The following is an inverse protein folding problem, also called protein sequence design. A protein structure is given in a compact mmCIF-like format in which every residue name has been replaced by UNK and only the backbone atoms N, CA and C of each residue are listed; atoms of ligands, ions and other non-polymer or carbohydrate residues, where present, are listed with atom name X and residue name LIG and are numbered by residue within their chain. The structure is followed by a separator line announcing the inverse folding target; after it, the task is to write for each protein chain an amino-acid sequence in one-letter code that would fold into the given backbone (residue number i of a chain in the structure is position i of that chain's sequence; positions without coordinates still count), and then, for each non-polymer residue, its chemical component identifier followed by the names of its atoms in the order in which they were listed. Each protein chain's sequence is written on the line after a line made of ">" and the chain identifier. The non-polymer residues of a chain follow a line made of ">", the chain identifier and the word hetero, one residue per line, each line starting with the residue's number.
data_IF_555969202650
#
_entry.id   IF_555969202650
#
_cell.length_a   1.000
_cell.length_b   1.000
_cell.length_c   1.000
_cell.angle_alpha   90.00
_cell.angle_beta   90.00
_cell.angle_gamma   90.00
#
_symmetry.space_group_name_H-M   'P 1'
#
loop_
_entity.id
_entity.type
_entity.pdbx_description
1 polymer ?
#
# COMPACT_ATOMS: atom_id res chain seq x y z
N UNK A 1 -3.40 -55.70 2.52
CA UNK A 1 -2.47 -55.43 3.65
C UNK A 1 -2.41 -53.46 3.13
N UNK A 2 -2.96 -52.85 3.95
CA UNK A 2 -3.49 -52.97 5.42
C UNK A 2 -4.54 -51.45 5.64
N UNK A 3 -5.24 -51.38 6.56
CA UNK A 3 -6.46 -50.77 6.31
C UNK A 3 -6.51 -49.54 6.91
N UNK A 4 -7.29 -48.49 5.99
CA UNK A 4 -7.97 -47.08 6.24
C UNK A 4 -8.47 -47.01 7.72
N UNK A 5 -7.81 -46.02 8.25
CA UNK A 5 -7.22 -45.46 9.65
C UNK A 5 -8.08 -44.10 9.48
N UNK A 6 -9.25 -43.87 9.58
CA UNK A 6 -10.11 -42.68 9.80
C UNK A 6 -10.39 -42.34 11.19
N UNK A 7 -9.56 -41.08 11.68
CA UNK A 7 -9.48 -40.56 13.06
C UNK A 7 -9.85 -39.31 13.12
N UNK A 8 -10.68 -38.80 12.79
CA UNK A 8 -11.48 -37.47 13.16
C UNK A 8 -11.54 -37.10 14.48
N UNK A 9 -11.15 -36.47 15.16
CA UNK A 9 -10.92 -36.11 16.47
C UNK A 9 -11.42 -34.28 16.63
N UNK A 10 -12.90 -34.13 16.33
CA UNK A 10 -13.74 -33.09 16.86
C UNK A 10 -12.81 -32.57 18.19
N UNK A 11 -12.50 -31.44 18.67
CA UNK A 11 -12.50 -31.00 20.22
C UNK A 11 -13.05 -29.27 19.79
N UNK A 12 -14.19 -29.93 20.57
CA UNK A 12 -15.09 -28.39 20.51
C UNK A 12 -14.19 -26.89 21.11
N UNK A 13 -14.60 -26.20 20.95
CA UNK A 13 -13.74 -24.66 20.71
C UNK A 13 -14.63 -24.26 21.57
N UNK A 14 -13.88 -23.12 22.71
CA UNK A 14 -14.43 -22.30 23.63
C UNK A 14 -14.57 -21.44 23.06
N UNK A 15 -16.05 -20.76 23.95
CA UNK A 15 -15.86 -18.89 23.42
C UNK A 15 -16.58 -18.23 24.79
N UNK A 16 -15.58 -17.33 25.36
CA UNK A 16 -15.93 -16.33 25.59
C UNK A 16 -16.72 -15.43 25.03
N UNK A 17 -17.43 -14.68 25.76
CA UNK A 17 -17.32 -13.76 26.45
C UNK A 17 -16.98 -12.12 25.71
N UNK A 18 -18.19 -11.38 25.62
CA UNK A 18 -18.58 -10.11 25.07
C UNK A 18 -19.02 -9.37 26.36
N UNK A 19 -17.34 -8.43 26.99
CA UNK A 19 -17.88 -7.52 27.10
C UNK A 19 -18.53 -5.84 25.91
N UNK A 20 -19.10 -5.43 26.38
CA UNK A 20 -19.33 -4.02 25.42
C UNK A 20 -19.22 -2.93 27.38
N UNK A 21 -18.57 -2.14 26.34
CA UNK A 21 -18.63 -0.24 26.91
C UNK A 21 -18.45 0.43 25.86
N UNK A 22 -19.06 1.15 25.74
CA UNK A 22 -19.51 2.33 24.76
C UNK A 22 -18.99 3.11 25.71
N UNK A 23 -17.75 4.18 25.43
CA UNK A 23 -17.59 5.56 25.33
C UNK A 23 -17.52 6.54 24.55
N UNK A 24 -18.86 7.34 24.07
CA UNK A 24 -18.68 8.25 23.26
C UNK A 24 -17.49 9.55 23.85
N UNK A 25 -16.58 9.37 23.01
CA UNK A 25 -15.75 10.51 23.02
C UNK A 25 -15.84 11.89 22.82
N UNK A 26 -16.04 13.04 23.49
CA UNK A 26 -16.60 14.18 22.80
C UNK A 26 -15.86 14.75 21.82
N UNK A 27 -15.14 15.40 20.74
CA UNK A 27 -14.43 15.92 20.08
C UNK A 27 -14.55 17.85 21.26
N UNK A 28 -13.43 17.90 22.17
CA UNK A 28 -13.65 18.83 22.35
C UNK A 28 -12.76 19.55 21.86
N UNK A 29 -12.64 20.64 21.22
CA UNK A 29 -11.48 22.15 20.50
C UNK A 29 -11.09 22.63 21.70
N UNK A 30 -9.80 22.35 21.55
CA UNK A 30 -8.66 22.81 22.75
C UNK A 30 -7.98 23.87 21.80
N UNK A 31 -8.19 25.05 21.98
CA UNK A 31 -7.77 26.25 21.91
C UNK A 31 -5.75 26.07 22.41
N UNK A 32 -5.00 26.40 21.67
CA UNK A 32 -3.57 26.71 22.11
C UNK A 32 -2.97 28.47 21.75
N UNK A 33 -3.61 28.76 22.64
CA UNK A 33 -2.57 30.61 22.38
C UNK A 33 -1.47 30.40 22.71
N UNK A 34 -0.41 31.16 21.77
CA UNK A 34 1.36 31.21 21.68
C UNK A 34 2.12 31.66 22.53
N UNK A 35 2.60 30.59 23.39
CA UNK A 35 3.86 30.53 24.42
C UNK A 35 5.30 31.14 23.57
N UNK A 36 5.49 32.18 23.00
CA UNK A 36 6.71 32.57 22.88
C UNK A 36 8.20 32.13 23.37
N UNK A 37 9.24 31.24 22.91
CA UNK A 37 10.51 31.37 23.60
C UNK A 37 11.67 30.85 22.05
N UNK A 38 11.52 31.13 21.16
CA UNK A 38 12.72 30.75 20.05
C UNK A 38 13.94 31.67 20.22
N UNK A 39 14.89 30.77 20.77
CA UNK A 39 16.31 31.79 21.67
C UNK A 39 16.72 32.22 20.09
N UNK A 40 17.24 33.37 19.96
CA UNK A 40 18.67 33.98 19.59
C UNK A 40 19.63 33.13 18.72
N UNK A 41 19.72 33.82 17.51
CA UNK A 41 21.01 33.48 16.87
C UNK A 41 20.99 31.88 15.82
N UNK A 42 20.81 32.24 14.65
CA UNK A 42 21.62 32.12 13.45
C UNK A 42 22.01 33.78 12.42
N UNK A 43 23.19 34.30 12.98
CA UNK A 43 22.74 35.75 12.48
C UNK A 43 23.49 35.53 10.63
N UNK A 44 23.69 34.19 10.07
CA UNK A 44 24.27 33.82 8.82
C UNK A 44 23.44 33.42 8.02
N UNK A 45 22.03 33.54 8.23
CA UNK A 45 21.22 32.74 6.80
C UNK A 45 21.14 34.06 6.09
N UNK A 46 21.78 34.07 4.80
CA UNK A 46 21.71 34.50 3.85
C UNK A 46 20.12 35.11 3.80
N UNK A 47 19.63 35.96 3.96
CA UNK A 47 18.15 36.23 3.56
C UNK A 47 17.96 36.18 2.41
N UNK A 48 17.34 34.96 1.22
CA UNK A 48 16.96 35.22 0.43
C UNK A 48 15.92 35.88 0.50
N UNK A 49 15.66 37.15 -0.03
CA UNK A 49 14.72 38.11 -0.32
C UNK A 49 13.56 36.81 -1.42
N UNK A 50 12.65 36.60 -0.81
CA UNK A 50 12.30 35.76 -1.64
C UNK A 50 11.17 36.83 -2.22
N UNK A 51 11.71 37.02 -3.61
CA UNK A 51 11.27 37.65 -4.45
C UNK A 51 9.87 37.35 -4.84
N UNK A 52 8.60 37.40 -5.21
CA UNK A 52 7.85 37.04 -5.77
C UNK A 52 7.96 36.54 -7.36
N UNK A 53 8.43 35.28 -7.52
CA UNK A 53 8.54 34.95 -8.80
C UNK A 53 7.30 35.13 -9.26
N UNK A 54 6.90 35.38 -10.29
CA UNK A 54 5.94 35.60 -11.44
C UNK A 54 5.83 34.81 -11.33
N UNK A 55 4.68 33.68 -11.06
CA UNK A 55 5.12 32.15 -11.52
C UNK A 55 3.81 32.33 -12.74
N UNK A 56 3.99 32.68 -13.84
CA UNK A 56 2.94 32.77 -15.11
C UNK A 56 2.23 31.90 -14.76
N UNK A 57 1.27 32.21 -15.12
CA UNK A 57 -0.35 31.09 -15.19
C UNK A 57 -0.25 29.49 -15.84
N UNK A 58 0.11 29.12 -15.58
CA UNK A 58 0.02 27.51 -16.14
C UNK A 58 -0.78 27.86 -17.52
N UNK A 59 -0.50 27.87 -18.66
CA UNK A 59 -1.34 27.78 -20.18
C UNK A 59 -2.41 26.70 -19.45
N UNK A 60 -3.69 27.34 -20.25
CA UNK A 60 -4.85 27.12 -20.03
C UNK A 60 -4.72 25.47 -20.40
N UNK A 61 -5.42 24.66 -20.83
CA UNK A 61 -5.45 23.23 -20.73
C UNK A 61 -6.50 23.33 -21.70
N UNK A 62 -5.55 23.69 -23.07
CA UNK A 62 -6.62 23.00 -24.69
C UNK A 62 -7.51 21.88 -24.36
N UNK A 63 -8.54 22.10 -24.09
CA UNK A 63 -9.35 20.88 -24.23
C UNK A 63 -9.71 20.66 -25.86
N UNK A 64 -8.56 20.06 -26.19
CA UNK A 64 -9.44 19.09 -27.21
C UNK A 64 -9.93 17.90 -27.24
N UNK A 65 -10.88 18.39 -28.11
CA UNK A 65 -12.47 17.22 -28.02
C UNK A 65 -11.60 15.96 -27.91
N UNK A 66 -11.93 15.15 -27.24
CA UNK A 66 -11.23 13.57 -26.53
C UNK A 66 -11.98 13.19 -28.24
N UNK A 67 -11.45 12.70 -29.42
CA UNK A 67 -11.58 11.67 -29.66
C UNK A 67 -12.78 10.20 -29.58
N UNK A 68 -13.21 9.93 -30.21
CA UNK A 68 -13.74 8.73 -29.43
C UNK A 68 -12.68 7.81 -29.21
N UNK A 69 -12.43 7.06 -27.61
CA UNK A 69 -11.78 6.05 -28.19
C UNK A 69 -12.78 5.10 -27.57
N UNK A 70 -12.18 3.75 -28.60
CA UNK A 70 -13.11 2.64 -27.94
C UNK A 70 -12.65 2.20 -26.45
N UNK A 71 -14.08 2.00 -25.63
CA UNK A 71 -13.41 1.63 -24.58
C UNK A 71 -12.61 0.52 -24.49
N UNK A 72 -11.84 0.47 -23.29
CA UNK A 72 -10.46 -0.58 -23.15
C UNK A 72 -11.19 -2.10 -22.93
N UNK A 73 -10.77 -2.86 -23.23
CA UNK A 73 -11.58 -4.48 -22.90
C UNK A 73 -11.59 -4.76 -21.54
N UNK A 74 -12.65 -5.52 -21.22
CA UNK A 74 -12.54 -5.52 -19.87
C UNK A 74 -12.03 -6.72 -18.89
N UNK A 75 -11.13 -7.13 -19.85
CA UNK A 75 -10.44 -8.30 -19.55
C UNK A 75 -8.49 -7.91 -20.30
N UNK A 76 -7.47 -9.06 -19.12
CA UNK A 76 -5.66 -9.09 -19.64
C UNK A 76 -6.05 -9.57 -20.58
N UNK A 77 -5.33 -9.62 -21.54
CA UNK A 77 -4.77 -10.95 -22.60
C UNK A 77 -3.58 -11.85 -22.10
N UNK A 78 -3.69 -12.78 -22.50
CA UNK A 78 -3.07 -13.94 -21.89
C UNK A 78 -1.51 -13.86 -21.88
N UNK A 79 -0.92 -13.25 -23.11
CA UNK A 79 0.69 -12.45 -23.04
C UNK A 79 0.94 -11.09 -21.07
N UNK A 80 -0.24 -10.22 -21.53
CA UNK A 80 -0.04 -9.24 -20.63
C UNK A 80 -0.30 -10.02 -19.38
N UNK A 81 -0.80 -11.20 -18.46
CA UNK A 81 -0.73 -11.65 -17.77
C UNK A 81 0.26 -12.50 -17.54
N UNK A 82 1.03 -13.60 -18.31
CA UNK A 82 2.14 -14.11 -18.43
C UNK A 82 3.26 -13.33 -18.12
N UNK A 83 3.72 -12.22 -19.03
CA UNK A 83 4.59 -11.15 -19.02
C UNK A 83 4.81 -10.28 -17.21
N UNK A 84 3.61 -10.22 -16.73
CA UNK A 84 3.09 -9.88 -15.68
C UNK A 84 3.89 -11.06 -14.44
N UNK A 85 3.37 -12.37 -14.92
CA UNK A 85 3.63 -13.22 -13.71
C UNK A 85 5.28 -13.57 -13.82
N UNK A 86 5.58 -13.39 -14.85
CA UNK A 86 7.06 -13.59 -15.13
C UNK A 86 7.72 -12.31 -14.49
N UNK A 87 7.27 -10.97 -14.65
CA UNK A 87 7.93 -10.15 -13.79
C UNK A 87 7.65 -10.03 -12.14
N UNK A 88 6.64 -10.77 -11.78
CA UNK A 88 6.10 -11.09 -10.12
C UNK A 88 7.40 -11.85 -9.79
N UNK A 89 7.82 -12.83 -10.34
CA UNK A 89 8.84 -14.32 -10.21
C UNK A 89 10.21 -13.82 -9.83
N UNK A 90 10.10 -12.58 -10.75
CA UNK A 90 11.43 -11.95 -10.93
C UNK A 90 11.60 -10.81 -9.79
N UNK A 91 10.64 -10.25 -9.47
CA UNK A 91 10.66 -9.86 -8.22
C UNK A 91 10.89 -10.03 -6.84
N UNK A 92 9.89 -11.28 -6.98
CA UNK A 92 10.26 -12.32 -5.62
C UNK A 92 12.14 -12.84 -5.31
N UNK A 93 12.53 -12.88 -6.39
CA UNK A 93 13.23 -13.39 -6.06
C UNK A 93 14.50 -12.62 -5.22
N UNK A 94 15.04 -13.51 -4.11
CA UNK A 94 16.19 -12.54 -2.96
C UNK A 94 15.52 -11.86 -2.10
N UNK A 95 14.12 -11.82 -2.33
CA UNK A 95 12.86 -11.18 -0.91
C UNK A 95 12.19 -12.73 -0.08
N UNK A 96 12.87 -12.36 1.40
CA UNK A 96 12.03 -13.23 2.65
C UNK A 96 10.71 -12.94 2.60
N UNK A 97 9.65 -13.37 1.52
CA UNK A 97 7.87 -12.90 1.21
C UNK A 97 7.55 -14.09 1.52
N UNK A 98 6.38 -13.81 2.06
CA UNK A 98 5.30 -14.69 1.84
C UNK A 98 4.02 -14.65 1.05
N UNK A 99 4.03 -14.71 -0.46
CA UNK A 99 2.78 -14.60 -0.79
C UNK A 99 2.29 -15.66 -1.81
N UNK A 100 0.88 -15.43 -1.74
CA UNK A 100 -0.13 -16.39 -2.80
C UNK A 100 -0.39 -15.27 -3.89
N UNK A 101 -0.57 -16.17 -4.86
CA UNK A 101 -0.90 -15.49 -6.16
C UNK A 101 -2.16 -14.94 -6.70
N UNK A 102 -2.65 -14.22 -7.16
CA UNK A 102 -4.22 -14.10 -6.86
C UNK A 102 -4.86 -14.23 -8.18
N UNK A 103 -6.09 -13.62 -8.81
CA UNK A 103 -6.39 -14.00 -10.07
C UNK A 103 -6.40 -12.66 -10.84
N UNK A 104 -6.25 -12.48 -12.10
CA UNK A 104 -5.97 -10.85 -13.20
C UNK A 104 -7.68 -10.09 -12.18
N UNK A 105 -6.99 -9.10 -12.33
CA UNK A 105 -7.98 -7.93 -12.04
C UNK A 105 -8.08 -6.74 -12.53
N UNK A 106 -8.99 -6.33 -13.72
CA UNK A 106 -9.33 -5.56 -14.21
C UNK A 106 -10.16 -4.84 -13.82
N UNK A 107 -10.50 -3.27 -13.83
CA UNK A 107 -11.56 -2.58 -14.32
C UNK A 107 -11.41 -1.48 -14.94
N UNK A 108 -11.80 -1.37 -15.91
CA UNK A 108 -11.40 -0.33 -17.29
C UNK A 108 -10.05 -0.32 -17.68
N UNK A 109 -9.36 0.56 -17.52
CA UNK A 109 -7.96 1.09 -17.26
C UNK A 109 -7.04 0.25 -16.16
N UNK A 110 -7.66 0.72 -14.81
CA UNK A 110 -7.11 0.27 -13.33
C UNK A 110 -7.18 -1.69 -13.53
N UNK A 111 -6.21 -1.92 -12.46
CA UNK A 111 -6.05 -2.98 -12.09
C UNK A 111 -4.76 -3.71 -11.86
N UNK A 112 -4.50 -5.31 -11.91
CA UNK A 112 -3.30 -5.79 -12.09
C UNK A 112 -3.38 -7.01 -12.41
N UNK A 113 -2.27 -7.38 -13.91
CA UNK A 113 -2.98 -8.40 -14.41
C UNK A 113 -2.03 -9.95 -14.17
N UNK A 114 -1.18 -9.48 -12.91
CA UNK A 114 -0.65 -10.76 -12.09
C UNK A 114 -0.86 -10.09 -10.07
N UNK A 115 -2.00 -9.67 -9.56
CA UNK A 115 -1.77 -9.63 -7.97
C UNK A 115 -1.14 -10.48 -7.21
N UNK A 116 -0.49 -9.92 -6.06
CA UNK A 116 -0.62 -11.19 -5.08
C UNK A 116 -0.88 -10.72 -3.65
N UNK A 117 -1.41 -11.59 -2.69
CA UNK A 117 -1.68 -11.62 -1.49
C UNK A 117 -0.68 -11.79 -0.45
N UNK A 118 0.09 -10.56 0.21
CA UNK A 118 1.38 -10.62 1.19
C UNK A 118 1.05 -10.82 2.46
N UNK A 119 1.30 -12.09 3.00
CA UNK A 119 1.18 -12.15 4.10
C UNK A 119 1.95 -11.92 5.27
N UNK A 120 3.64 -11.99 4.83
CA UNK A 120 4.94 -11.09 5.21
C UNK A 120 5.85 -10.89 4.51
N UNK A 121 6.49 -10.26 4.93
CA UNK A 121 8.02 -9.60 4.10
C UNK A 121 8.82 -9.49 5.22
N UNK A 122 9.60 -10.02 5.81
CA UNK A 122 10.93 -9.98 6.32
C UNK A 122 9.91 -10.00 7.39
N UNK A 123 10.60 -9.56 8.74
CA UNK A 123 9.94 -9.64 9.88
C UNK A 123 8.64 -9.00 10.56
N UNK A 124 8.10 -8.42 9.42
CA UNK A 124 6.61 -7.80 9.16
C UNK A 124 5.57 -8.56 8.59
N UNK A 125 4.75 -8.80 9.37
CA UNK A 125 3.49 -9.58 8.99
C UNK A 125 2.24 -8.92 8.73
N UNK A 126 1.41 -9.21 8.08
CA UNK A 126 0.26 -8.34 7.07
C UNK A 126 -1.09 -9.22 7.50
N UNK A 127 -1.94 -8.61 8.51
CA UNK A 127 -2.90 -9.18 8.73
C UNK A 127 -4.51 -8.46 8.55
N UNK A 128 -5.44 -8.64 7.89
CA UNK A 128 -5.44 -9.51 6.59
C UNK A 128 -4.15 -9.53 5.34
N UNK A 129 -3.87 -10.77 4.81
CA UNK A 129 -2.95 -10.32 3.68
C UNK A 129 -3.10 -9.10 2.68
N UNK A 130 -2.48 -8.30 2.37
CA UNK A 130 -2.45 -7.39 1.34
C UNK A 130 -2.70 -7.88 0.35
N UNK A 131 -3.92 -7.33 -0.32
CA UNK A 131 -3.46 -7.18 -1.96
C UNK A 131 -2.83 -6.60 -2.37
N UNK A 132 -1.96 -6.84 -3.58
CA UNK A 132 -0.64 -6.06 -4.00
C UNK A 132 -0.11 -6.21 -5.64
N UNK A 133 0.11 -4.97 -6.44
CA UNK A 133 1.16 -5.10 -7.35
C UNK A 133 2.56 -5.87 -6.98
N UNK A 134 2.94 -6.48 -8.01
CA UNK A 134 4.33 -7.42 -7.69
C UNK A 134 5.92 -5.92 -7.72
N UNK A 135 5.15 -5.31 -8.20
CA UNK A 135 6.21 -3.90 -8.45
C UNK A 135 6.43 -2.47 -6.94
N UNK A 136 5.37 -3.38 -6.40
CA UNK A 136 5.66 -2.63 -4.94
C UNK A 136 6.81 -3.32 -3.78
N UNK A 137 6.88 -4.61 -4.39
CA UNK A 137 7.58 -5.68 -3.15
C UNK A 137 9.10 -4.94 -2.82
N UNK A 138 10.00 -5.00 -3.76
CA UNK A 138 10.62 -4.39 -3.91
C UNK A 138 11.23 -2.46 -2.69
N UNK A 139 10.59 -1.84 -3.12
CA UNK A 139 10.54 -0.78 -2.42
C UNK A 139 10.10 -0.61 -1.19
N UNK A 140 8.88 -1.59 -1.26
CA UNK A 140 8.06 -1.55 0.42
C UNK A 140 9.27 -2.42 1.21
N UNK A 141 9.97 -3.09 0.91
CA UNK A 141 11.00 -4.33 1.56
C UNK A 141 12.42 -3.36 1.73
N UNK A 142 12.65 -2.41 0.66
CA UNK A 142 13.54 -1.29 1.11
C UNK A 142 13.49 -0.88 2.13
N UNK A 143 12.30 -0.29 2.33
CA UNK A 143 11.37 0.75 3.04
C UNK A 143 11.23 -0.05 4.60
N UNK A 144 10.81 -1.67 4.14
CA UNK A 144 11.03 -2.12 6.12
C UNK A 144 12.09 -2.67 6.16
N UNK A 145 13.13 -2.25 5.31
CA UNK A 145 14.47 -2.76 5.72
C UNK A 145 15.45 -1.72 6.54
N UNK A 146 15.18 -0.59 6.14
CA UNK A 146 16.04 0.36 5.86
C UNK A 146 15.44 1.15 6.76
N UNK A 147 13.86 1.67 6.76
CA UNK A 147 13.42 2.92 7.33
C UNK A 147 12.65 2.81 8.77
N UNK A 148 11.68 1.65 8.55
CA UNK A 148 10.72 0.99 9.27
C UNK A 148 11.21 0.63 10.49
N UNK A 149 12.78 -0.22 10.62
CA UNK A 149 13.23 -1.35 11.84
C UNK A 149 14.44 0.48 12.42
N UNK A 150 14.53 0.54 13.19
CA UNK A 150 14.96 1.27 13.90
C UNK A 150 16.26 0.50 13.87
N UNK A 151 17.70 1.09 13.28
CA UNK A 151 18.93 0.30 13.34
C UNK A 151 19.87 0.09 14.50
#
# INVERSE_FOLDING_TARGET
>A
MLRFGLGLALALGGLSGVASAQTSGTVAASQSKPEKTLRSRSKDRPVITAQPLMVAPLPERKTAKASPIDPPPDTWTAAEIDAAKARCAAALKGLDAAVTAEAPIKEGLCGTPAPIRLSRLGDVTFTPAALINCGMLEPLNTWISKELQPS
#
